data_IF_122632380386
#
_entry.id   IF_122632380386
#
_cell.length_a   1.000
_cell.length_b   1.000
_cell.length_c   1.000
_cell.angle_alpha   90.00
_cell.angle_beta   90.00
_cell.angle_gamma   90.00
#
_symmetry.space_group_name_H-M   'P 1'
#
loop_
_entity.id
_entity.type
_entity.pdbx_description
1 polymer ?
#
# COMPACT_ATOMS: atom_id res chain seq x y z
N UNK A 1 22.91 21.53 -12.77
CA UNK A 1 23.84 21.07 -12.01
C UNK A 1 23.53 19.72 -11.39
N UNK A 2 22.48 19.79 -11.96
CA UNK A 2 21.41 18.23 -11.08
C UNK A 2 21.49 17.38 -12.24
N UNK A 3 22.16 17.80 -13.82
CA UNK A 3 22.34 16.39 -14.84
C UNK A 3 24.04 16.83 -14.60
N UNK A 4 24.76 17.42 -14.43
CA UNK A 4 25.99 17.11 -14.09
C UNK A 4 26.49 16.38 -13.13
N UNK A 5 25.78 16.25 -11.68
CA UNK A 5 25.72 15.24 -10.62
C UNK A 5 25.54 13.73 -11.19
N UNK A 6 24.09 13.61 -11.71
CA UNK A 6 24.19 12.39 -12.27
C UNK A 6 24.61 11.41 -13.40
N UNK A 7 25.40 12.57 -14.08
CA UNK A 7 26.98 12.25 -15.07
C UNK A 7 27.93 12.25 -14.29
N UNK A 8 28.26 13.00 -13.11
CA UNK A 8 29.18 12.63 -12.43
C UNK A 8 30.26 11.55 -12.06
N UNK A 9 30.90 11.42 -12.35
CA UNK A 9 31.93 10.35 -11.72
C UNK A 9 31.80 8.96 -12.21
N UNK A 10 30.80 8.77 -12.97
CA UNK A 10 30.30 7.48 -13.99
C UNK A 10 28.91 7.29 -13.47
N UNK A 11 28.50 8.22 -12.84
CA UNK A 11 26.74 7.96 -12.33
C UNK A 11 26.48 7.70 -11.26
N UNK A 12 26.28 8.77 -10.26
CA UNK A 12 26.23 9.32 -9.19
C UNK A 12 24.72 9.20 -9.29
N UNK A 13 23.90 8.31 -7.72
CA UNK A 13 22.50 8.68 -7.69
C UNK A 13 22.58 9.54 -7.32
N UNK A 14 21.39 10.78 -7.48
CA UNK A 14 20.94 11.52 -6.93
C UNK A 14 19.89 11.62 -6.14
N UNK A 15 19.42 11.83 -5.28
CA UNK A 15 18.09 11.86 -4.05
C UNK A 15 17.90 13.42 -3.84
N UNK A 16 16.73 13.61 -4.25
CA UNK A 16 15.98 14.80 -3.54
C UNK A 16 15.12 14.66 -2.66
N UNK A 17 14.78 15.05 -1.68
CA UNK A 17 13.96 14.76 -0.84
C UNK A 17 13.41 16.23 -0.14
N UNK A 18 12.35 16.08 0.39
CA UNK A 18 11.70 17.60 0.82
C UNK A 18 10.67 16.41 2.39
N UNK A 19 10.88 17.47 3.11
CA UNK A 19 10.68 17.11 4.72
C UNK A 19 9.52 18.02 5.16
N UNK A 20 8.37 17.80 5.35
CA UNK A 20 7.31 18.61 6.36
C UNK A 20 7.45 18.45 7.27
N UNK A 21 8.44 19.57 8.46
CA UNK A 21 8.73 19.43 9.60
C UNK A 21 7.88 20.08 10.74
N UNK A 22 6.03 20.66 10.06
CA UNK A 22 5.13 21.08 11.29
C UNK A 22 5.22 22.25 11.45
N UNK A 23 5.92 23.45 10.62
CA UNK A 23 6.06 24.47 11.18
C UNK A 23 4.97 25.13 8.95
N UNK A 24 3.74 26.13 9.58
CA UNK A 24 3.11 26.10 8.86
C UNK A 24 3.93 27.73 7.99
N UNK A 25 4.49 27.78 6.68
CA UNK A 25 4.51 28.76 5.89
C UNK A 25 6.44 28.34 5.01
N UNK A 26 6.55 27.01 4.68
CA UNK A 26 8.10 26.97 3.78
C UNK A 26 7.91 26.15 2.79
N UNK A 27 6.34 25.72 2.86
CA UNK A 27 6.29 25.18 1.01
C UNK A 27 6.00 23.87 1.85
N UNK A 28 5.02 23.24 0.84
CA UNK A 28 4.16 22.04 0.53
C UNK A 28 4.66 20.47 0.91
N UNK A 29 6.60 20.90 0.45
CA UNK A 29 6.53 19.67 0.65
C UNK A 29 6.81 18.55 -0.72
N UNK A 30 5.97 19.75 -1.65
CA UNK A 30 6.03 18.90 -2.92
C UNK A 30 7.01 19.08 -4.03
N UNK A 31 7.85 18.13 -4.55
CA UNK A 31 8.56 18.04 -5.90
C UNK A 31 8.19 18.65 -7.22
N UNK A 32 8.52 19.55 -7.61
CA UNK A 32 7.97 19.74 -9.36
C UNK A 32 8.81 19.50 -10.47
N UNK A 33 9.17 18.91 -11.44
CA UNK A 33 10.08 18.97 -12.31
C UNK A 33 8.98 19.99 -13.64
N UNK A 34 9.58 21.16 -13.75
CA UNK A 34 9.13 22.12 -14.39
C UNK A 34 9.67 22.34 -15.76
N UNK A 35 11.05 21.90 -15.81
CA UNK A 35 11.87 21.67 -17.11
C UNK A 35 12.28 20.29 -17.13
N UNK A 36 12.10 19.95 -18.62
CA UNK A 36 13.22 18.60 -19.35
C UNK A 36 14.62 18.39 -18.61
N UNK A 37 14.84 16.52 -17.86
CA UNK A 37 15.63 16.14 -17.58
C UNK A 37 16.10 15.48 -18.52
N UNK A 38 17.01 15.21 -18.76
CA UNK A 38 18.23 14.05 -19.83
C UNK A 38 19.76 14.28 -18.85
N UNK A 39 20.05 13.19 -18.93
CA UNK A 39 21.55 12.52 -18.29
C UNK A 39 21.63 10.63 -18.97
N UNK A 40 22.69 11.08 -19.70
CA UNK A 40 23.54 9.75 -19.90
C UNK A 40 24.83 9.00 -19.28
N UNK A 41 24.56 8.68 -18.38
CA UNK A 41 25.81 8.29 -17.30
C UNK A 41 26.63 7.03 -18.02
N UNK A 42 28.13 6.93 -17.65
CA UNK A 42 29.17 5.75 -17.87
C UNK A 42 28.35 4.41 -17.21
N UNK A 43 27.92 4.64 -16.47
CA UNK A 43 27.88 3.27 -15.42
C UNK A 43 25.76 4.07 -14.73
N UNK A 44 25.32 3.02 -14.34
CA UNK A 44 23.89 3.49 -14.02
C UNK A 44 24.05 4.13 -13.01
N UNK A 45 23.11 4.97 -12.89
CA UNK A 45 22.41 6.24 -11.90
C UNK A 45 21.09 6.30 -11.85
N UNK A 46 20.92 6.35 -10.55
CA UNK A 46 18.99 6.52 -10.33
C UNK A 46 19.24 8.37 -10.15
N UNK A 47 18.12 9.00 -10.45
CA UNK A 47 17.21 10.34 -9.87
C UNK A 47 16.27 9.59 -9.11
N UNK A 48 16.39 9.93 -7.60
CA UNK A 48 15.09 9.51 -6.67
C UNK A 48 14.88 10.92 -5.77
N UNK A 49 13.25 11.08 -6.43
CA UNK A 49 12.30 11.97 -6.34
C UNK A 49 11.59 11.41 -4.75
N UNK A 50 11.60 11.81 -3.63
CA UNK A 50 11.11 11.84 -2.25
C UNK A 50 10.51 12.93 -1.67
N UNK A 51 9.42 13.00 -2.26
CA UNK A 51 8.52 14.28 -1.64
C UNK A 51 7.96 13.31 -0.19
N UNK A 52 7.49 14.91 0.65
CA UNK A 52 7.20 14.63 1.74
C UNK A 52 5.37 14.63 1.37
N UNK A 53 4.86 15.06 -0.05
CA UNK A 53 3.96 14.88 -0.34
C UNK A 53 3.30 14.34 -1.99
N UNK A 54 2.96 15.72 -2.42
CA UNK A 54 3.02 15.71 -4.00
C UNK A 54 4.64 15.93 -4.98
N UNK A 55 4.49 14.60 -6.00
CA UNK A 55 5.42 14.82 -6.92
C UNK A 55 4.78 15.17 -8.38
N UNK A 56 5.30 16.21 -8.90
CA UNK A 56 4.28 16.32 -10.15
C UNK A 56 5.72 16.56 -11.66
N UNK A 57 5.29 15.88 -12.24
CA UNK A 57 6.48 15.56 -13.79
C UNK A 57 5.49 16.46 -14.35
N UNK A 58 6.04 17.38 -14.93
CA UNK A 58 5.08 18.27 -15.64
C UNK A 58 6.29 18.68 -17.18
N UNK A 59 7.56 18.30 -17.43
CA UNK A 59 8.22 18.12 -18.15
C UNK A 59 8.79 17.10 -18.43
N UNK A 60 9.66 17.09 -19.41
CA UNK A 60 10.01 15.14 -20.22
C UNK A 60 11.52 14.54 -19.41
N UNK A 61 10.98 13.46 -18.72
CA UNK A 61 12.26 12.66 -18.13
C UNK A 61 12.91 11.73 -19.02
N UNK A 62 14.15 12.06 -19.92
CA UNK A 62 14.30 11.19 -20.29
C UNK A 62 15.90 10.72 -20.92
N UNK A 63 16.18 9.76 -19.13
CA UNK A 63 17.90 9.51 -19.31
C UNK A 63 17.75 7.74 -20.33
N UNK A 64 19.30 7.36 -20.28
CA UNK A 64 19.88 6.84 -21.09
C UNK A 64 20.82 6.19 -20.10
N UNK A 65 20.74 4.99 -19.80
CA UNK A 65 21.40 4.06 -18.43
C UNK A 65 21.02 4.35 -17.09
N UNK A 66 20.08 5.52 -16.86
CA UNK A 66 19.47 5.69 -15.74
C UNK A 66 18.18 5.18 -15.40
N UNK A 67 18.04 5.10 -14.06
CA UNK A 67 16.93 4.81 -13.52
C UNK A 67 15.73 6.15 -12.60
N UNK A 68 14.43 5.88 -12.95
CA UNK A 68 13.57 7.47 -12.40
C UNK A 68 13.03 6.51 -10.84
N UNK A 69 13.44 6.43 -9.68
CA UNK A 69 12.68 6.42 -8.53
C UNK A 69 11.72 7.78 -8.49
N UNK A 70 10.38 7.70 -8.02
CA UNK A 70 9.89 8.25 -7.44
C UNK A 70 8.69 7.79 -6.20
N UNK A 71 9.15 8.70 -4.94
CA UNK A 71 7.95 8.43 -3.78
C UNK A 71 7.33 9.21 -3.11
N UNK A 72 6.14 8.96 -2.82
CA UNK A 72 5.77 10.31 -2.37
C UNK A 72 4.80 10.60 -1.04
N UNK A 73 4.52 11.15 -0.18
CA UNK A 73 3.20 10.93 0.81
C UNK A 73 2.04 10.66 0.44
N UNK A 74 1.45 11.65 -0.49
CA UNK A 74 0.43 11.64 -1.37
C UNK A 74 0.06 11.26 -2.64
N UNK A 75 0.11 11.86 -3.93
CA UNK A 75 -0.04 11.65 -5.41
C UNK A 75 1.43 12.26 -5.98
N UNK A 76 1.41 10.99 -6.99
CA UNK A 76 2.36 11.25 -8.08
C UNK A 76 1.34 11.66 -9.89
N UNK A 77 1.62 12.90 -10.07
CA UNK A 77 1.17 13.16 -11.28
C UNK A 77 2.13 13.47 -12.48
N UNK A 78 1.87 12.43 -13.69
CA UNK A 78 2.63 12.21 -14.68
C UNK A 78 1.74 12.94 -15.64
N UNK A 79 2.45 14.38 -16.23
CA UNK A 79 2.00 15.00 -16.84
C UNK A 79 2.87 15.22 -18.79
N UNK A 80 3.90 15.02 -18.23
CA UNK A 80 5.01 14.75 -19.53
C UNK A 80 5.18 13.56 -19.74
N UNK A 81 6.49 13.20 -20.49
CA UNK A 81 6.63 11.71 -21.03
C UNK A 81 8.03 11.54 -20.40
N UNK A 82 7.85 10.48 -20.23
CA UNK A 82 8.98 9.74 -19.16
C UNK A 82 9.49 8.74 -20.09
N UNK A 83 10.80 8.36 -20.16
CA UNK A 83 11.42 7.58 -21.41
C UNK A 83 12.59 7.71 -20.63
N UNK A 84 12.84 5.78 -20.73
CA UNK A 84 14.00 5.20 -20.12
C UNK A 84 14.71 4.54 -21.11
N UNK A 85 15.93 4.40 -21.43
CA UNK A 85 16.59 3.19 -22.25
C UNK A 85 17.67 2.58 -21.79
N UNK A 86 18.06 1.23 -21.01
CA UNK A 86 18.66 0.65 -20.77
C UNK A 86 18.45 1.19 -19.24
N UNK A 87 17.28 1.35 -19.06
CA UNK A 87 17.30 1.75 -17.05
C UNK A 87 15.83 1.98 -16.30
N UNK A 88 15.17 1.58 -15.22
CA UNK A 88 13.74 1.51 -15.03
C UNK A 88 13.55 2.39 -14.12
N UNK A 89 12.20 2.46 -14.25
CA UNK A 89 11.17 3.30 -13.70
C UNK A 89 9.88 2.54 -12.39
N UNK A 90 10.50 3.20 -11.29
CA UNK A 90 9.83 3.27 -9.89
C UNK A 90 8.82 4.34 -9.60
N UNK A 91 7.36 3.95 -9.70
CA UNK A 91 6.23 5.07 -8.85
C UNK A 91 6.03 4.79 -8.33
N UNK A 92 5.78 5.07 -6.63
CA UNK A 92 5.24 4.94 -5.40
C UNK A 92 4.39 5.85 -5.06
N UNK A 93 2.89 5.92 -4.78
CA UNK A 93 2.34 7.31 -4.23
C UNK A 93 1.97 6.61 -3.26
N UNK A 94 2.06 7.45 -1.97
CA UNK A 94 1.57 6.97 -0.58
C UNK A 94 -0.01 7.28 -0.82
N UNK A 95 -1.05 7.69 -1.71
CA UNK A 95 -1.95 7.91 -2.29
C UNK A 95 -2.53 7.58 -3.62
N UNK A 96 -2.30 8.35 -4.97
CA UNK A 96 -3.17 8.31 -5.93
C UNK A 96 -1.73 8.08 -7.33
N UNK A 97 -1.43 7.71 -8.02
CA UNK A 97 -0.70 7.63 -9.30
C UNK A 97 -1.60 8.04 -9.94
N UNK A 98 -1.26 9.23 -10.89
CA UNK A 98 -1.84 9.70 -12.22
C UNK A 98 -1.24 9.92 -13.18
N UNK A 99 -1.03 8.82 -14.43
CA UNK A 99 -0.79 9.05 -15.70
C UNK A 99 -1.96 9.72 -16.53
N UNK A 100 -1.87 10.73 -17.53
CA UNK A 100 -3.88 11.55 -18.07
C UNK A 100 -2.83 11.98 -19.25
N UNK A 101 -3.22 11.15 -20.10
CA UNK A 101 -3.02 12.00 -21.50
C UNK A 101 -4.43 12.02 -22.29
N UNK A 102 -4.66 13.38 -22.11
CA UNK A 102 -5.58 14.03 -22.81
C UNK A 102 -5.82 15.57 -23.94
N UNK A 103 -6.60 15.30 -24.74
CA UNK A 103 -6.62 16.72 -25.58
C UNK A 103 -6.64 17.81 -24.68
N UNK A 104 -5.74 18.73 -24.75
CA UNK A 104 -6.37 19.76 -23.91
C UNK A 104 -7.02 20.62 -25.30
N UNK A 105 -8.50 21.29 -24.52
CA UNK A 105 -9.04 22.42 -25.52
C UNK A 105 -8.07 22.89 -26.54
N UNK A 106 -8.12 23.56 -27.64
CA UNK A 106 -7.17 24.76 -28.87
C UNK A 106 -7.77 25.89 -27.82
N UNK A 107 -8.86 26.23 -27.10
CA UNK A 107 -8.95 27.27 -26.94
C UNK A 107 -8.45 28.17 -25.53
N UNK A 108 -7.85 26.95 -24.75
CA UNK A 108 -7.52 27.23 -23.59
C UNK A 108 -6.05 26.00 -23.63
N UNK A 109 -5.17 27.13 -24.51
CA UNK A 109 -3.38 26.56 -24.06
C UNK A 109 -3.21 26.69 -22.89
N UNK A 110 -3.26 25.91 -21.44
CA UNK A 110 -2.62 25.39 -20.51
C UNK A 110 -1.01 25.94 -20.77
N UNK A 111 -0.70 26.49 -20.79
CA UNK A 111 0.93 27.52 -21.46
C UNK A 111 1.03 26.43 -22.29
N UNK A 112 1.01 25.93 -23.44
CA UNK A 112 1.81 25.70 -24.53
C UNK A 112 2.06 24.52 -24.55
N UNK A 113 1.53 23.68 -23.70
CA UNK A 113 1.85 21.94 -23.51
C UNK A 113 0.96 20.60 -23.93
N UNK A 114 1.04 20.39 -24.97
CA UNK A 114 0.06 18.99 -25.04
C UNK A 114 0.34 18.32 -23.85
N UNK A 115 -0.63 18.39 -22.62
CA UNK A 115 -0.75 16.70 -22.10
C UNK A 115 -0.19 15.51 -22.86
N UNK A 116 0.86 15.07 -23.12
CA UNK A 116 1.61 14.22 -23.94
C UNK A 116 2.14 13.18 -22.64
N UNK A 117 1.23 12.97 -21.47
CA UNK A 117 1.63 12.08 -20.53
C UNK A 117 2.10 10.36 -21.47
N UNK A 118 2.82 9.75 -20.45
CA UNK A 118 3.36 8.70 -21.04
C UNK A 118 4.36 7.66 -20.54
N UNK A 119 4.57 6.69 -19.97
CA UNK A 119 6.02 5.97 -19.89
C UNK A 119 6.11 5.18 -20.77
N UNK A 120 7.92 5.38 -21.63
CA UNK A 120 8.37 4.41 -22.58
C UNK A 120 9.66 3.71 -22.20
N UNK A 121 9.66 2.58 -21.63
CA UNK A 121 11.39 1.80 -21.06
C UNK A 121 11.32 0.95 -22.37
N UNK A 122 12.97 1.05 -22.70
CA UNK A 122 13.68 0.20 -23.49
C UNK A 122 14.63 -0.43 -22.91
N UNK A 123 14.05 -1.78 -22.47
CA UNK A 123 15.74 -2.88 -21.54
C UNK A 123 15.44 -2.34 -20.32
N UNK A 124 14.74 -2.44 -20.02
CA UNK A 124 14.07 -1.50 -18.67
C UNK A 124 13.18 -2.23 -17.55
N UNK A 125 12.80 -2.09 -16.09
CA UNK A 125 11.47 -2.52 -15.47
C UNK A 125 10.84 -1.10 -15.00
N UNK A 126 9.47 -1.76 -15.03
CA UNK A 126 8.47 -0.85 -14.68
C UNK A 126 7.60 -1.13 -13.21
N UNK A 127 7.84 -0.23 -12.17
CA UNK A 127 6.72 -0.58 -11.08
C UNK A 127 5.69 0.78 -11.26
N UNK A 128 4.54 0.59 -10.94
CA UNK A 128 3.78 1.14 -10.23
C UNK A 128 2.90 0.86 -9.01
N UNK A 129 3.05 2.06 -7.96
CA UNK A 129 2.56 1.50 -7.09
C UNK A 129 1.39 2.43 -6.16
N UNK A 130 0.29 2.25 -5.62
CA UNK A 130 -0.26 3.35 -4.99
C UNK A 130 -1.16 2.65 -3.77
N UNK A 131 -1.60 3.42 -2.97
CA UNK A 131 -2.15 3.19 -1.39
C UNK A 131 -3.76 2.98 -2.21
N UNK A 132 -3.91 3.87 -2.74
CA UNK A 132 -5.45 3.77 -3.28
C UNK A 132 -5.51 3.69 -5.25
N UNK A 133 -5.53 4.55 -5.82
CA UNK A 133 -5.66 4.73 -7.39
C UNK A 133 -4.55 4.65 -7.61
N UNK A 134 -4.42 3.49 -8.99
CA UNK A 134 -3.21 4.15 -10.28
C UNK A 134 -4.34 4.38 -11.32
N UNK A 135 -4.57 5.54 -11.58
CA UNK A 135 -5.35 5.96 -12.88
C UNK A 135 -4.31 6.05 -13.66
N UNK A 136 -4.57 5.21 -15.08
CA UNK A 136 -4.27 5.40 -16.52
C UNK A 136 -5.08 5.62 -17.66
N UNK A 137 -5.20 7.01 -17.89
CA UNK A 137 -6.03 7.69 -18.63
C UNK A 137 -5.79 8.05 -20.15
N UNK A 138 -5.90 7.45 -21.33
CA UNK A 138 -5.61 8.00 -22.66
C UNK A 138 -7.01 8.70 -23.22
N UNK A 139 -7.33 9.92 -23.10
CA UNK A 139 -8.83 10.46 -24.39
C UNK A 139 -7.90 11.28 -25.54
N UNK A 140 -6.43 11.01 -26.26
CA UNK A 140 -6.12 12.02 -26.66
C UNK A 140 -5.72 10.98 -27.89
N UNK A 141 -4.70 9.98 -28.49
CA UNK A 141 -4.46 9.52 -29.33
C UNK A 141 -4.65 7.94 -28.69
N UNK A 142 -4.42 7.01 -29.78
CA UNK A 142 -5.11 5.73 -29.90
C UNK A 142 -3.42 4.79 -29.49
N UNK A 143 -2.25 5.83 -29.61
CA UNK A 143 -0.91 5.02 -28.92
C UNK A 143 -1.18 4.40 -27.53
N UNK A 144 -0.14 3.75 -27.42
CA UNK A 144 0.02 3.44 -25.91
C UNK A 144 0.21 4.54 -25.07
N UNK A 145 -0.35 4.43 -23.83
CA UNK A 145 0.23 5.14 -23.26
C UNK A 145 1.25 5.42 -22.34
N UNK A 146 1.52 3.80 -21.87
CA UNK A 146 2.81 2.94 -21.51
C UNK A 146 3.62 2.12 -22.45
N UNK A 147 4.55 1.57 -22.63
CA UNK A 147 4.98 1.28 -23.74
C UNK A 147 6.36 0.46 -22.90
N UNK A 148 6.55 -1.03 -22.97
CA UNK A 148 8.20 -1.67 -22.58
C UNK A 148 8.10 -2.83 -23.20
N UNK A 149 9.26 -2.32 -24.24
CA UNK A 149 10.09 -3.26 -25.27
C UNK A 149 10.30 -4.91 -24.51
N UNK A 150 11.44 -4.50 -23.37
CA UNK A 150 12.22 -5.43 -22.93
C UNK A 150 12.35 -5.14 -21.50
N UNK A 151 12.44 -5.98 -20.73
CA UNK A 151 12.75 -6.32 -19.21
C UNK A 151 14.28 -6.40 -19.04
N UNK A 152 14.39 -5.31 -17.94
CA UNK A 152 15.76 -5.53 -17.86
C UNK A 152 16.48 -6.40 -16.81
N UNK A 153 17.65 -7.19 -16.70
CA UNK A 153 18.14 -8.08 -15.32
C UNK A 153 19.59 -7.47 -15.07
N UNK A 154 19.66 -6.52 -15.86
CA UNK A 154 21.04 -5.88 -15.63
C UNK A 154 21.53 -4.94 -14.37
N UNK A 155 22.35 -5.46 -13.60
CA UNK A 155 22.56 -4.83 -12.34
C UNK A 155 22.65 -3.42 -12.36
N UNK A 156 21.75 -2.36 -11.05
CA UNK A 156 22.04 -1.33 -11.19
C UNK A 156 21.21 -0.27 -11.97
N UNK A 157 20.30 -1.38 -13.38
CA UNK A 157 19.54 -1.02 -14.45
C UNK A 157 18.18 -1.38 -13.98
N UNK A 158 18.07 -2.53 -13.28
CA UNK A 158 17.17 -3.07 -12.89
C UNK A 158 16.69 -3.21 -12.04
N UNK A 159 16.62 -1.77 -11.40
CA UNK A 159 16.17 -1.63 -9.38
C UNK A 159 15.69 -2.73 -8.55
N UNK A 160 16.68 -4.13 -9.07
CA UNK A 160 16.15 -5.19 -8.18
C UNK A 160 16.39 -5.12 -6.61
N UNK A 161 17.91 -3.91 -5.93
CA UNK A 161 17.60 -3.80 -4.67
C UNK A 161 16.71 -2.72 -4.20
N UNK A 162 15.66 -2.30 -4.99
CA UNK A 162 14.18 -1.63 -4.34
C UNK A 162 12.86 -2.62 -4.74
N UNK A 163 13.51 -3.70 -4.75
CA UNK A 163 12.09 -4.89 -5.06
C UNK A 163 11.77 -4.63 -6.22
N UNK A 164 12.45 -4.01 -7.25
CA UNK A 164 11.91 -3.51 -8.87
C UNK A 164 11.79 -5.29 -9.07
N UNK A 165 10.81 -5.99 -9.67
CA UNK A 165 10.87 -6.97 -10.36
C UNK A 165 11.17 -7.17 -12.01
N UNK A 166 11.75 -8.11 -12.43
CA UNK A 166 11.86 -8.16 -14.00
C UNK A 166 10.65 -7.70 -15.02
N UNK A 167 10.03 -6.95 -15.89
CA UNK A 167 9.14 -6.48 -16.77
C UNK A 167 8.34 -5.23 -16.02
N UNK A 168 7.21 -5.18 -16.27
CA UNK A 168 6.06 -4.22 -15.49
C UNK A 168 5.40 -4.77 -14.56
N UNK A 169 5.21 -4.26 -13.17
CA UNK A 169 4.19 -4.41 -11.67
C UNK A 169 3.70 -2.72 -12.22
N UNK A 170 2.46 -3.21 -11.82
CA UNK A 170 0.87 -2.56 -11.08
C UNK A 170 0.36 -2.94 -10.10
N UNK A 171 0.41 -2.06 -8.71
CA UNK A 171 0.04 -2.72 -7.66
C UNK A 171 -0.82 -1.47 -7.53
N UNK A 172 -2.46 -1.69 -7.34
CA UNK A 172 -2.79 -0.67 -6.97
C UNK A 172 -3.92 -0.81 -6.26
N UNK A 173 -4.19 -0.01 -4.72
CA UNK A 173 -5.01 -0.45 -3.80
C UNK A 173 -4.16 -1.47 -2.43
N UNK A 174 -3.15 -0.27 -2.51
CA UNK A 174 -2.14 -1.50 -1.07
C UNK A 174 -2.20 -0.96 0.04
N UNK A 175 -3.50 0.41 0.51
CA UNK A 175 -3.10 0.91 1.33
C UNK A 175 -4.07 0.29 2.63
N UNK A 176 -4.27 -1.37 2.50
CA UNK A 176 -4.59 -2.09 3.62
C UNK A 176 -5.95 -1.44 4.03
N UNK A 177 -7.26 -0.93 3.23
CA UNK A 177 -8.37 -0.86 3.19
C UNK A 177 -9.45 -1.64 2.52
N UNK A 178 -8.73 -2.35 1.34
CA UNK A 178 -9.57 -3.32 1.18
C UNK A 178 -10.25 -4.91 1.42
N UNK A 179 -10.76 -5.92 0.79
CA UNK A 179 -11.41 -5.81 -0.20
C UNK A 179 -12.69 -4.13 -0.05
N UNK A 180 -12.50 -3.38 -1.43
CA UNK A 180 -13.71 -2.70 -1.32
C UNK A 180 -13.51 -1.41 -2.30
N UNK A 181 -14.18 -0.42 -2.54
CA UNK A 181 -14.48 0.83 -3.24
C UNK A 181 -13.72 1.86 -2.41
N UNK A 182 -13.59 1.37 -1.39
CA UNK A 182 -12.94 2.58 -0.72
C UNK A 182 -11.17 2.18 -0.32
N UNK A 183 -10.64 1.35 -0.62
CA UNK A 183 -9.28 0.81 -0.82
C UNK A 183 -8.70 1.31 -2.51
N UNK A 184 -9.50 1.81 -3.45
CA UNK A 184 -9.25 2.37 -4.33
C UNK A 184 -8.86 0.76 -5.34
N UNK A 185 -8.27 0.92 -6.75
CA UNK A 185 -8.11 -0.01 -7.37
C UNK A 185 -7.29 0.62 -9.04
N UNK A 186 -7.05 -0.48 -9.72
CA UNK A 186 -6.06 -0.32 -10.82
C UNK A 186 -7.28 0.40 -12.03
N UNK A 187 -7.36 2.08 -12.69
CA UNK A 187 -8.57 2.50 -13.39
C UNK A 187 -7.80 2.33 -14.62
N UNK A 188 -8.04 1.71 -15.79
CA UNK A 188 -7.31 1.52 -17.11
C UNK A 188 -8.14 2.33 -18.10
N UNK A 189 -8.46 3.88 -18.43
CA UNK A 189 -9.15 3.83 -19.47
C UNK A 189 -8.68 4.39 -20.79
N UNK A 190 -8.57 3.41 -21.81
CA UNK A 190 -8.11 3.51 -22.77
C UNK A 190 -9.10 4.38 -23.42
N UNK A 191 -9.02 5.22 -24.92
CA UNK A 191 -9.45 6.29 -25.20
C UNK A 191 -11.07 5.76 -26.53
N UNK A 192 -10.64 4.43 -26.20
CA UNK A 192 -12.11 3.81 -27.19
C UNK A 192 -11.77 2.57 -26.06
N UNK A 193 -13.05 2.35 -25.36
CA UNK A 193 -13.09 0.81 -24.10
C UNK A 193 -12.72 -0.22 -25.08
N UNK A 194 -12.18 -1.35 -24.28
CA UNK A 194 -11.62 -2.48 -24.84
C UNK A 194 -10.81 -2.39 -25.74
N UNK A 195 -10.00 -1.56 -26.16
CA UNK A 195 -8.85 -1.27 -27.10
C UNK A 195 -7.97 -1.03 -26.17
N UNK A 196 -6.43 -1.68 -26.25
CA UNK A 196 -4.93 -1.83 -25.42
C UNK A 196 -4.48 -0.05 -25.36
N UNK A 197 -4.36 -0.10 -23.67
CA UNK A 197 -4.04 1.28 -23.60
C UNK A 197 -2.28 1.14 -22.95
N UNK A 198 -1.83 -0.14 -22.87
CA UNK A 198 -0.31 -0.57 -22.83
C UNK A 198 -0.05 -1.18 -23.77
N UNK A 199 1.05 -1.24 -24.36
CA UNK A 199 2.37 -2.24 -24.63
C UNK A 199 3.06 -2.71 -24.26
N UNK A 200 3.83 -3.82 -24.25
CA UNK A 200 4.71 -4.77 -23.72
C UNK A 200 5.09 -5.97 -24.51
N UNK A 201 6.49 -5.78 -24.53
CA UNK A 201 7.53 -7.08 -25.37
C UNK A 201 8.33 -7.48 -24.64
N UNK A 202 8.27 -8.89 -25.14
CA UNK A 202 9.64 -9.26 -24.38
C UNK A 202 9.89 -8.88 -22.88
N UNK A 203 8.42 -9.14 -21.90
CA UNK A 203 8.17 -8.83 -21.15
C UNK A 203 7.44 -9.39 -19.93
N UNK A 204 7.73 -10.04 -18.49
CA UNK A 204 6.72 -10.40 -18.12
C UNK A 204 6.04 -9.03 -17.37
N UNK A 205 4.22 -9.11 -17.06
CA UNK A 205 3.51 -8.57 -16.70
C UNK A 205 2.39 -8.80 -15.04
N UNK A 206 2.76 -7.87 -13.99
CA UNK A 206 2.11 -8.38 -12.95
C UNK A 206 1.45 -7.36 -12.40
N UNK A 207 -0.36 -7.40 -12.84
CA UNK A 207 -1.47 -6.54 -12.16
C UNK A 207 -1.69 -7.07 -10.37
N UNK A 208 -1.32 -6.66 -9.48
CA UNK A 208 -2.37 -6.35 -8.65
C UNK A 208 -3.42 -5.54 -8.25
N UNK A 209 -4.37 -5.99 -7.82
CA UNK A 209 -5.52 -4.68 -7.59
C UNK A 209 -6.19 -5.24 -6.46
N UNK A 210 -6.55 -3.98 -5.70
CA UNK A 210 -7.80 -4.50 -4.50
C UNK A 210 -8.90 -4.51 -5.68
N UNK A 211 -9.73 -5.67 -5.42
CA UNK A 211 -11.00 -5.79 -6.13
C UNK A 211 -11.99 -5.03 -4.98
N UNK A 212 -13.12 -5.18 -5.57
CA UNK A 212 -14.74 -4.56 -5.04
C UNK A 212 -15.33 -5.47 -4.17
N UNK A 213 -14.66 -7.05 -4.48
CA UNK A 213 -15.02 -8.31 -4.08
C UNK A 213 -14.70 -9.24 -4.41
N UNK A 214 -14.28 -10.15 -3.96
CA UNK A 214 -13.44 -11.58 -4.61
C UNK A 214 -14.20 -12.39 -5.55
N UNK A 215 -15.78 -12.57 -5.18
CA UNK A 215 -16.34 -12.87 -5.88
C UNK A 215 -16.59 -12.04 -7.71
N UNK A 216 -16.21 -11.26 -7.91
CA UNK A 216 -15.68 -10.42 -9.27
C UNK A 216 -14.74 -9.99 -9.38
N UNK A 217 -13.82 -10.43 -10.17
CA UNK A 217 -12.55 -10.04 -10.34
C UNK A 217 -12.40 -9.41 -11.45
N UNK A 218 -11.43 -8.25 -11.21
CA UNK A 218 -11.21 -7.21 -12.36
C UNK A 218 -10.38 -8.04 -13.42
N UNK A 219 -10.58 -8.33 -15.38
CA UNK A 219 -9.85 -8.44 -15.98
C UNK A 219 -9.69 -7.19 -16.94
N UNK A 220 -8.27 -6.92 -17.23
CA UNK A 220 -7.42 -5.87 -17.59
C UNK A 220 -7.02 -6.66 -19.00
N UNK A 221 -7.21 -7.53 -19.17
CA UNK A 221 -6.20 -8.20 -20.34
C UNK A 221 -6.66 -7.50 -21.72
N UNK A 222 -7.61 -6.67 -22.08
CA UNK A 222 -7.83 -6.16 -22.87
C UNK A 222 -7.13 -4.76 -23.30
N UNK A 223 -6.54 -4.64 -21.95
CA UNK A 223 -5.75 -3.18 -21.74
C UNK A 223 -4.29 -2.51 -22.16
N UNK A 224 -4.32 -4.88 -22.32
CA UNK A 224 -2.70 -4.84 -23.00
C UNK A 224 -2.75 -5.50 -24.35
N UNK A 225 -1.75 -4.52 -25.12
CA UNK A 225 -1.07 -5.37 -26.66
C UNK A 225 -0.08 -5.83 -25.89
N UNK A 226 -0.31 -7.12 -26.32
CA UNK A 226 1.54 -8.12 -26.13
C UNK A 226 1.63 -9.15 -26.86
N UNK A 227 3.12 -8.84 -26.72
CA UNK A 227 3.85 -9.68 -27.54
C UNK A 227 5.39 -10.29 -26.73
N UNK A 228 5.25 -11.54 -26.63
CA UNK A 228 6.00 -12.75 -25.72
C UNK A 228 5.79 -12.32 -24.40
N UNK A 229 5.04 -11.24 -23.88
CA UNK A 229 4.48 -10.93 -22.21
C UNK A 229 3.25 -11.70 -21.80
N UNK A 230 3.98 -12.61 -20.86
CA UNK A 230 2.83 -13.01 -20.07
C UNK A 230 2.20 -12.19 -19.40
N UNK A 231 0.60 -12.33 -19.20
CA UNK A 231 0.44 -11.55 -17.52
C UNK A 231 -0.49 -11.99 -17.01
N UNK A 232 -0.11 -11.80 -15.82
CA UNK A 232 -0.73 -12.54 -14.29
C UNK A 232 -1.49 -11.44 -14.01
N UNK A 233 -2.30 -11.45 -13.74
CA UNK A 233 -3.25 -10.61 -12.56
C UNK A 233 -3.91 -10.76 -11.17
N UNK A 234 -3.58 -10.71 -10.53
CA UNK A 234 -3.70 -10.78 -8.83
C UNK A 234 -4.80 -9.96 -8.09
N UNK A 235 -5.92 -10.58 -7.32
CA UNK A 235 -6.44 -9.83 -5.93
C UNK A 235 -5.64 -9.63 -4.95
N UNK A 236 -5.54 -8.04 -4.56
CA UNK A 236 -4.78 -8.12 -3.02
C UNK A 236 -5.67 -8.58 -2.20
N UNK A 237 -5.11 -9.03 -0.92
CA UNK A 237 -5.82 -10.09 -0.42
C UNK A 237 -5.57 -9.34 1.05
N UNK A 238 -5.88 -8.94 2.67
CA UNK A 238 -5.33 -8.11 3.58
C UNK A 238 -5.86 -8.82 4.20
N UNK A 239 -4.42 -9.63 5.35
CA UNK A 239 -4.76 -9.58 6.66
C UNK A 239 -5.54 -9.07 7.43
N UNK A 240 -5.80 -9.78 9.09
CA UNK A 240 -6.63 -9.11 9.74
C UNK A 240 -6.29 -9.40 10.73
N UNK A 241 -6.21 -7.79 11.70
CA UNK A 241 -4.96 -7.62 13.08
C UNK A 241 -5.69 -7.08 14.17
N UNK A 242 -6.72 -7.01 14.14
CA UNK A 242 -7.28 -6.43 15.33
C UNK A 242 -7.56 -7.50 16.40
N UNK A 243 -7.14 -6.04 17.90
CA UNK A 243 -6.33 -6.59 18.92
C UNK A 243 -7.67 -5.67 20.22
N UNK A 244 -7.68 -6.18 21.38
CA UNK A 244 -7.83 -5.29 22.73
C UNK A 244 -6.87 -4.65 22.76
N UNK A 245 -7.04 -3.29 23.21
CA UNK A 245 -5.95 -2.06 23.66
C UNK A 245 -5.01 -2.83 24.83
N UNK A 246 -3.62 -3.32 24.95
CA UNK A 246 -3.11 -3.34 26.02
C UNK A 246 -1.93 -2.53 26.25
N UNK A 247 -1.52 -1.02 25.26
CA UNK A 247 -0.52 -0.52 25.73
C UNK A 247 -0.10 -0.94 24.87
N UNK A 248 0.13 -1.77 23.79
CA UNK A 248 1.35 -1.76 22.99
C UNK A 248 0.88 -1.69 21.40
N UNK A 249 1.57 -1.65 20.50
CA UNK A 249 1.38 -1.49 18.84
C UNK A 249 1.10 -2.31 18.66
N UNK A 250 2.30 -3.89 18.79
CA UNK A 250 2.60 -4.91 18.72
C UNK A 250 1.06 -5.93 18.22
N UNK A 251 1.09 -6.92 17.31
CA UNK A 251 -0.45 -7.38 16.85
C UNK A 251 0.11 -8.86 16.21
N UNK A 252 -0.66 -9.66 16.01
CA UNK A 252 -0.38 -10.85 15.57
C UNK A 252 -1.51 -11.12 14.47
N UNK A 253 -1.42 -10.97 13.18
CA UNK A 253 -2.48 -11.10 11.98
C UNK A 253 -2.97 -12.78 11.95
N UNK A 254 -4.33 -12.61 11.97
CA UNK A 254 -5.18 -13.50 11.97
C UNK A 254 -4.81 -14.52 10.37
N UNK A 255 -5.26 -15.92 10.56
CA UNK A 255 -4.84 -16.38 9.80
C UNK A 255 -5.90 -16.25 8.51
N UNK A 256 -7.35 -15.76 9.07
CA UNK A 256 -8.60 -15.69 8.58
C UNK A 256 -8.20 -13.83 7.36
N UNK A 257 -8.46 -13.85 6.63
CA UNK A 257 -8.38 -12.28 5.56
C UNK A 257 -9.31 -11.83 5.61
N UNK A 258 -9.10 -10.55 5.55
CA UNK A 258 -10.65 -9.71 5.63
C UNK A 258 -11.24 -9.75 4.18
N UNK A 259 -12.82 -9.62 4.42
CA UNK A 259 -13.86 -10.06 3.14
C UNK A 259 -13.57 -11.63 2.85
N UNK A 260 -13.18 -12.50 3.36
CA UNK A 260 -12.99 -13.90 3.89
C UNK A 260 -12.87 -14.75 2.16
N UNK A 261 -12.02 -14.17 1.67
CA UNK A 261 -11.79 -14.79 -0.11
C UNK A 261 -11.49 -16.26 0.37
N UNK A 262 -12.01 -17.17 -0.40
CA UNK A 262 -12.05 -18.46 -0.26
C UNK A 262 -11.00 -19.02 -0.63
N UNK A 263 -10.97 -20.03 0.37
CA UNK A 263 -9.49 -20.91 -0.15
C UNK A 263 -8.03 -20.28 0.04
N UNK A 264 -8.31 -19.23 0.44
CA UNK A 264 -6.79 -17.96 0.88
C UNK A 264 -6.48 -18.55 2.35
N UNK A 265 -5.33 -19.03 2.17
CA UNK A 265 -4.11 -19.35 3.90
C UNK A 265 -2.91 -18.53 3.58
N UNK A 266 -3.13 -17.31 5.25
CA UNK A 266 -2.35 -16.31 5.48
C UNK A 266 -1.30 -17.51 6.25
N UNK A 267 0.44 -17.51 5.51
CA UNK A 267 1.19 -18.08 6.57
C UNK A 267 1.91 -17.17 6.87
N UNK A 268 2.35 -17.38 8.17
CA UNK A 268 3.53 -16.40 9.35
C UNK A 268 4.64 -17.47 9.21
N UNK A 269 5.78 -16.79 8.08
CA UNK A 269 6.94 -17.14 8.41
C UNK A 269 7.53 -17.13 9.66
N UNK A 270 9.16 -17.57 9.84
CA UNK A 270 9.84 -17.40 11.44
C UNK A 270 10.43 -15.90 11.18
N UNK A 271 9.97 -15.56 12.18
CA UNK A 271 10.47 -13.66 12.37
C UNK A 271 9.07 -12.98 11.95
N UNK A 272 8.18 -13.38 11.60
CA UNK A 272 6.96 -12.54 10.84
C UNK A 272 6.47 -11.91 12.17
N UNK A 273 6.45 -10.58 11.91
CA UNK A 273 6.10 -8.96 12.67
C UNK A 273 4.83 -8.40 11.96
N UNK A 274 3.85 -7.60 13.06
CA UNK A 274 2.95 -6.84 12.23
C UNK A 274 2.68 -5.76 13.67
N UNK A 275 2.60 -4.91 13.22
CA UNK A 275 2.64 -3.51 14.08
C UNK A 275 1.52 -2.96 13.61
N UNK A 276 0.37 -1.83 14.55
CA UNK A 276 -0.04 -0.68 14.33
C UNK A 276 1.25 0.17 14.25
N UNK A 277 0.82 1.69 13.70
CA UNK A 277 1.34 2.71 13.63
C UNK A 277 1.04 3.55 15.14
N UNK A 278 0.20 3.16 15.99
CA UNK A 278 -0.13 3.82 17.15
C UNK A 278 -0.64 2.83 18.32
N UNK A 279 -0.36 2.48 19.41
CA UNK A 279 -0.98 2.11 20.40
C UNK A 279 -2.54 1.87 20.68
N UNK A 280 -3.20 3.14 20.04
CA UNK A 280 -4.51 4.01 20.61
C UNK A 280 -5.27 3.10 20.61
N UNK A 281 -6.74 3.28 21.07
CA UNK A 281 -7.99 2.48 20.63
C UNK A 281 -8.23 3.52 19.45
N UNK A 282 -8.82 2.64 18.17
CA UNK A 282 -9.47 2.78 17.28
C UNK A 282 -9.61 2.14 16.31
N UNK A 283 -10.52 2.29 15.07
CA UNK A 283 -11.16 1.62 13.87
C UNK A 283 -10.19 2.11 12.77
N UNK A 284 -9.90 1.10 11.81
CA UNK A 284 -9.00 1.72 11.01
C UNK A 284 -7.45 1.48 10.83
N UNK A 285 -7.62 1.11 12.38
CA UNK A 285 -5.70 1.71 12.13
C UNK A 285 -4.85 1.47 11.06
N UNK A 286 -3.58 1.79 10.62
CA UNK A 286 -2.86 1.30 9.75
C UNK A 286 -2.28 -0.13 10.47
N UNK A 287 -1.67 -1.26 9.92
CA UNK A 287 -0.90 -2.26 10.11
C UNK A 287 -0.14 -2.29 9.10
N UNK A 288 1.75 -2.16 9.52
CA UNK A 288 2.52 -2.33 8.95
C UNK A 288 3.32 -3.90 9.54
N UNK A 289 3.09 -5.00 7.99
CA UNK A 289 3.57 -6.33 8.59
C UNK A 289 4.85 -7.13 7.53
N UNK A 290 5.46 -8.11 7.84
CA UNK A 290 6.17 -8.43 6.86
C UNK A 290 6.43 -10.07 7.47
N UNK A 291 7.38 -10.44 7.07
CA UNK A 291 7.73 -12.48 6.92
C UNK A 291 6.13 -13.11 7.02
N UNK A 292 5.39 -12.78 6.35
CA UNK A 292 4.01 -13.20 5.69
C UNK A 292 4.37 -14.02 4.62
N UNK A 293 3.65 -14.74 4.13
CA UNK A 293 3.10 -15.06 2.58
C UNK A 293 1.57 -15.87 3.09
N UNK A 294 1.57 -16.18 0.82
CA UNK A 294 0.22 -16.91 1.59
C UNK A 294 0.71 -18.53 0.91
N UNK A 295 -0.46 -19.19 1.11
CA UNK A 295 -0.36 -20.47 0.57
C UNK A 295 0.20 -20.72 -1.09
N UNK A 296 0.97 -21.86 -1.69
CA UNK A 296 1.27 -21.70 -3.01
C UNK A 296 0.03 -21.66 -3.64
N UNK A 297 -1.07 -22.45 -3.64
CA UNK A 297 -1.84 -22.61 -4.54
C UNK A 297 -2.63 -21.06 -4.74
N UNK A 298 -2.63 -20.08 -3.42
CA UNK A 298 -3.55 -19.24 -3.63
C UNK A 298 -2.31 -17.77 -4.36
N UNK A 299 -1.23 -18.23 -4.49
CA UNK A 299 0.07 -16.74 -5.14
C UNK A 299 -0.63 -17.33 -6.38
N UNK A 300 -1.00 -17.68 -7.16
CA UNK A 300 -1.36 -17.76 -8.27
C UNK A 300 -3.07 -16.82 -9.04
N UNK A 301 -3.51 -15.84 -7.70
CA UNK A 301 -4.77 -15.28 -8.20
C UNK A 301 -4.66 -14.20 -7.32
N UNK A 302 -3.83 -14.50 -5.83
CA UNK A 302 -3.95 -13.44 -5.00
C UNK A 302 -2.51 -13.44 -4.35
N UNK A 303 -2.52 -12.27 -4.03
CA UNK A 303 -1.03 -11.20 -4.20
C UNK A 303 -1.50 -10.41 -2.14
N UNK A 304 0.17 -10.21 -2.19
CA UNK A 304 -0.13 -9.62 -0.50
C UNK A 304 0.16 -7.61 -0.70
N UNK A 305 -0.43 -7.04 0.02
CA UNK A 305 -0.63 -5.46 -0.71
C UNK A 305 0.92 -4.75 -0.24
N UNK A 306 1.70 -5.22 -1.00
CA UNK A 306 3.46 -4.68 -0.67
C UNK A 306 3.71 -3.49 -0.79
N UNK A 307 4.37 -2.35 -0.37
CA UNK A 307 4.67 -1.25 -0.87
C UNK A 307 5.91 -1.26 -1.24
N UNK A 308 6.12 -0.22 -2.39
CA UNK A 308 7.24 -0.07 -3.24
C UNK A 308 8.00 0.89 -2.99
N UNK A 309 8.20 1.35 -1.74
CA UNK A 309 8.98 2.54 -1.32
C UNK A 309 8.41 3.24 -0.04
N UNK A 310 10.09 3.99 0.74
CA UNK A 310 9.74 4.34 1.70
C UNK A 310 10.16 3.61 3.03
N UNK A 311 9.50 4.12 3.78
CA UNK A 311 10.12 3.63 4.97
C UNK A 311 9.54 2.16 5.29
N UNK A 312 8.51 1.75 4.32
CA UNK A 312 8.14 0.44 4.42
C UNK A 312 8.11 -0.39 2.99
N UNK A 313 9.10 -0.04 2.19
CA UNK A 313 9.45 -0.75 1.21
C UNK A 313 9.37 -2.17 1.72
N UNK A 314 8.80 -3.12 0.96
CA UNK A 314 8.72 -4.45 0.91
C UNK A 314 8.09 -4.89 2.08
N UNK A 315 7.74 -4.05 2.64
CA UNK A 315 6.51 -4.46 4.01
C UNK A 315 5.15 -4.16 3.37
N UNK A 316 4.16 -5.37 3.95
CA UNK A 316 2.87 -5.09 3.65
C UNK A 316 2.28 -4.24 4.35
N UNK A 317 0.88 -3.92 4.01
CA UNK A 317 0.28 -2.97 4.89
C UNK A 317 -1.55 -3.64 4.73
N UNK A 318 -1.75 -3.28 6.39
CA UNK A 318 -3.49 -3.67 6.61
C UNK A 318 -3.84 -3.09 7.71
N UNK A 319 -5.32 -2.63 7.90
CA UNK A 319 -5.75 -2.26 9.06
C UNK A 319 -6.90 -3.18 10.00
N UNK A 320 -6.94 -2.35 10.85
CA UNK A 320 -7.32 -2.88 11.81
C UNK A 320 -8.00 -2.48 13.31
N UNK A 321 -8.50 -2.68 14.15
CA UNK A 321 -9.56 -2.03 15.27
C UNK A 321 -8.82 -2.37 16.40
N UNK A 322 -8.26 -1.67 17.20
CA UNK A 322 -7.67 -1.37 18.60
C UNK A 322 -8.93 -1.29 19.46
N UNK A 323 -9.80 -2.36 20.17
CA UNK A 323 -10.82 -2.44 21.21
C UNK A 323 -10.77 -1.57 22.37
N UNK A 324 -11.48 -0.62 22.98
CA UNK A 324 -10.85 -0.35 24.21
C UNK A 324 -11.08 -1.64 25.47
N UNK A 325 -10.08 -1.55 26.44
CA UNK A 325 -10.47 -2.78 27.57
C UNK A 325 -11.78 -2.50 27.98
N UNK A 326 -12.74 -3.42 28.25
CA UNK A 326 -14.19 -3.52 28.71
C UNK A 326 -13.55 -3.59 30.67
N UNK A 327 -14.21 -2.44 30.65
CA UNK A 327 -14.34 -1.93 32.14
C UNK A 327 -15.10 -2.92 32.68
N UNK A 328 -14.54 -3.92 33.57
CA UNK A 328 -15.98 -4.78 34.49
C UNK A 328 -16.71 -4.04 35.16
N UNK A 329 -17.59 -3.23 35.66
CA UNK A 329 -18.29 -2.15 36.70
C UNK A 329 -17.86 -2.97 38.07
N UNK A 330 -17.53 -2.68 39.14
CA UNK A 330 -17.08 -3.08 40.67
C UNK A 330 -18.33 -4.11 41.00
N UNK A 331 -18.10 -5.25 41.27
CA UNK A 331 -19.09 -6.30 41.19
C UNK A 331 -19.28 -5.81 42.92
N UNK A 332 -20.78 -4.94 42.51
CA UNK A 332 -21.14 -4.38 43.97
C UNK A 332 -21.32 -5.74 44.69
N UNK A 333 -20.98 -5.61 46.18
CA UNK A 333 -21.21 -6.98 47.07
C UNK A 333 -22.73 -7.24 47.36
N UNK A 334 -23.32 -7.82 47.40
CA UNK A 334 -24.82 -8.47 47.26
C UNK A 334 -24.87 -7.68 49.02
N UNK A 335 -25.84 -6.43 48.84
CA UNK A 335 -26.70 -5.94 49.98
C UNK A 335 -27.22 -7.07 50.93
N UNK A 336 -26.54 -7.38 51.86
CA UNK A 336 -26.89 -8.21 52.90
C UNK A 336 -27.92 -7.80 53.44
N UNK A 337 -29.26 -8.34 53.50
CA UNK A 337 -30.16 -7.40 53.98
C UNK A 337 -30.57 -7.41 55.34
N UNK A 338 -30.75 -6.26 55.97
CA UNK A 338 -30.50 -5.73 57.46
C UNK A 338 -31.13 -6.98 58.13
N UNK A 339 -30.48 -7.87 59.07
CA UNK A 339 -30.28 -8.86 60.20
C UNK A 339 -31.81 -8.10 61.02
N UNK A 340 -33.03 -8.70 60.19
CA UNK A 340 -34.48 -7.92 61.29
C UNK A 340 -34.18 -8.76 62.39
N UNK A 341 -33.41 -8.23 63.68
CA UNK A 341 -33.56 -9.13 64.90
C UNK A 341 -35.03 -8.92 65.50
N UNK A 342 -35.78 -10.41 65.74
CA UNK A 342 -36.88 -10.10 66.50
C UNK A 342 -36.61 -9.56 67.80
N UNK A 343 -38.31 -9.03 67.96
CA UNK A 343 -38.58 -8.34 69.37
C UNK A 343 -37.70 -9.96 70.20
N UNK A 344 -37.29 -10.00 71.47
CA UNK A 344 -37.25 -10.44 72.68
C UNK A 344 -38.67 -10.71 73.20
N UNK A 345 -39.22 -11.83 72.90
CA UNK A 345 -40.75 -12.29 73.26
C UNK A 345 -40.26 -13.05 75.06
N UNK A 346 -40.59 -12.14 76.00
CA UNK A 346 -40.44 -12.80 77.24
C UNK A 346 -41.43 -13.98 77.71
N UNK A 347 -40.22 -14.93 77.86
CA UNK A 347 -40.59 -16.92 78.31
C UNK A 347 -42.25 -17.09 79.32
N UNK A 348 -42.74 -18.04 78.70
CA UNK A 348 -43.87 -18.76 79.45
C UNK A 348 -43.95 -20.25 78.82
N UNK A 349 -43.75 -20.94 79.51
CA UNK A 349 -43.35 -22.19 79.42
C UNK A 349 -44.75 -23.61 79.25
N UNK A 350 -44.28 -24.59 78.70
CA UNK A 350 -44.57 -25.62 79.06
C UNK A 350 -45.78 -26.55 78.37
N UNK A 351 -45.57 -27.99 77.74
CA UNK A 351 -45.06 -29.17 77.78
C UNK A 351 -45.33 -29.96 76.11
N UNK A 352 -44.82 -30.59 75.72
CA UNK A 352 -44.34 -32.18 75.50
C UNK A 352 -45.86 -32.45 74.32
N UNK A 353 -44.99 -33.03 72.86
CA UNK A 353 -45.61 -34.29 72.70
C UNK A 353 -46.28 -33.55 71.26
N UNK A 354 -45.69 -34.28 69.73
CA UNK A 354 -46.53 -35.38 68.63
C UNK A 354 -45.24 -35.08 67.61
N UNK A 355 -44.55 -36.41 67.49
CA UNK A 355 -44.13 -36.82 66.14
C UNK A 355 -45.28 -36.17 65.15
N UNK A 356 -44.23 -35.74 63.94
CA UNK A 356 -45.30 -36.11 62.54
C UNK A 356 -43.98 -36.06 61.85
N UNK A 357 -44.34 -36.97 60.60
CA UNK A 357 -43.44 -37.66 59.26
C UNK A 357 -43.02 -36.42 58.60
N UNK A 358 -42.39 -36.96 58.03
CA UNK A 358 -41.03 -36.06 56.82
C UNK A 358 -41.67 -36.59 55.36
N UNK A 359 -42.06 -35.41 54.38
CA UNK A 359 -42.73 -35.74 53.23
C UNK A 359 -41.50 -35.78 52.26
N UNK A 360 -42.00 -36.52 51.26
CA UNK A 360 -40.90 -36.95 49.64
C UNK A 360 -41.01 -35.91 49.37
N UNK A 361 -40.07 -35.86 48.26
CA UNK A 361 -40.31 -34.74 47.46
C UNK A 361 -41.07 -35.55 46.16
N UNK A 362 -42.00 -34.77 45.38
CA UNK A 362 -42.78 -35.02 44.21
C UNK A 362 -41.97 -34.83 43.06
N UNK A 363 -41.91 -35.28 42.26
CA UNK A 363 -41.87 -34.93 40.62
C UNK A 363 -42.10 -33.69 39.96
N UNK A 364 -41.22 -33.04 38.68
CA UNK A 364 -41.33 -32.66 38.17
C UNK A 364 -42.12 -32.36 37.02
N UNK A 365 -43.17 -31.18 36.70
CA UNK A 365 -44.04 -31.35 35.37
C UNK A 365 -43.46 -31.45 34.30
N UNK A 366 -43.27 -31.52 33.41
CA UNK A 366 -43.05 -32.09 31.98
C UNK A 366 -44.39 -30.96 31.17
N UNK A 367 -43.70 -30.14 30.35
CA UNK A 367 -44.42 -29.15 29.36
C UNK A 367 -44.13 -29.98 28.29
N UNK A 368 -45.64 -29.81 27.68
CA UNK A 368 -45.65 -30.32 26.68
C UNK A 368 -46.71 -29.92 25.76
N UNK A 369 -46.75 -28.62 25.24
CA UNK A 369 -47.99 -28.25 23.95
C UNK A 369 -47.41 -28.03 22.75
N UNK A 370 -47.97 -29.02 21.55
CA UNK A 370 -47.53 -28.72 20.48
C UNK A 370 -48.40 -27.75 20.10
N UNK A 371 -47.67 -26.45 19.15
CA UNK A 371 -48.78 -26.16 17.80
C UNK A 371 -50.07 -25.45 17.70
N UNK A 372 -50.49 -24.36 16.96
CA UNK A 372 -50.13 -23.94 15.31
C UNK A 372 -50.58 -22.45 15.31
N UNK A 373 -50.21 -21.80 13.89
CA UNK A 373 -50.10 -20.68 13.72
C UNK A 373 -51.25 -20.23 12.93
N UNK A 374 -51.94 -18.45 12.97
CA UNK A 374 -51.56 -17.75 11.64
C UNK A 374 -51.51 -16.74 11.70
N UNK A 375 -51.33 -15.83 10.67
CA UNK A 375 -51.64 -14.90 9.92
C UNK A 375 -51.00 -13.42 9.71
N UNK A 376 -50.71 -13.18 8.36
CA UNK A 376 -50.38 -11.57 8.20
C UNK A 376 -50.95 -10.68 7.91
N UNK A 377 -50.39 -9.46 8.46
CA UNK A 377 -50.73 -8.36 7.97
C UNK A 377 -49.78 -7.48 7.16
N UNK A 378 -50.46 -6.62 5.84
CA UNK A 378 -49.35 -5.63 5.12
C UNK A 378 -48.97 -4.31 6.00
N UNK A 379 -47.81 -3.84 6.23
CA UNK A 379 -48.16 -2.61 6.64
C UNK A 379 -47.61 -1.47 5.87
N UNK A 380 -48.47 -0.68 5.60
CA UNK A 380 -48.60 0.92 4.39
C UNK A 380 -47.97 1.62 5.41
N UNK A 381 -47.33 2.52 4.37
CA UNK A 381 -46.65 3.69 5.07
C UNK A 381 -47.29 4.84 5.43
N UNK A 382 -46.66 5.61 6.63
CA UNK A 382 -47.63 6.63 6.62
C UNK A 382 -46.23 7.93 7.24
N UNK A 383 -45.65 8.78 7.27
CA UNK A 383 -44.07 9.60 7.57
C UNK A 383 -44.84 10.56 8.52
N UNK A 384 -44.35 10.48 9.38
CA UNK A 384 -44.59 11.22 10.71
C UNK A 384 -43.63 11.71 11.90
N UNK A 385 -42.79 12.82 11.51
CA UNK A 385 -42.20 13.60 12.80
C UNK A 385 -41.70 12.89 13.71
N UNK A 386 -40.56 13.59 13.84
CA UNK A 386 -39.63 13.01 15.06
C UNK A 386 -39.74 14.70 16.07
N UNK A 387 -39.79 14.73 17.48
CA UNK A 387 -39.92 15.92 18.23
C UNK A 387 -38.26 15.74 19.25
N UNK A 388 -37.70 16.91 18.94
CA UNK A 388 -35.99 16.95 19.26
C UNK A 388 -35.87 17.45 20.91
N UNK A 389 -34.74 16.58 21.28
CA UNK A 389 -34.01 16.68 22.61
C UNK A 389 -33.27 15.84 22.78
N UNK A 390 -31.64 16.24 23.16
CA UNK A 390 -31.14 16.49 24.04
C UNK A 390 -29.77 17.04 24.01
N UNK A 391 -29.33 18.13 24.82
CA UNK A 391 -28.30 18.46 25.28
C UNK A 391 -26.89 17.82 24.70
N UNK A 392 -25.53 17.79 24.25
CA UNK A 392 -24.16 17.75 23.83
C UNK A 392 -23.19 18.47 25.41
N UNK A 393 -23.00 18.18 26.55
CA UNK A 393 -22.16 18.33 27.10
C UNK A 393 -20.62 18.51 26.43
N UNK A 394 -19.80 19.81 26.42
CA UNK A 394 -18.69 20.00 25.71
C UNK A 394 -18.06 20.15 26.95
N UNK A 395 -16.96 18.79 27.36
CA UNK A 395 -15.87 18.87 28.14
C UNK A 395 -14.60 19.45 27.24
N UNK A 396 -14.09 20.59 28.05
CA UNK A 396 -12.59 20.65 27.32
C UNK A 396 -11.58 20.72 28.48
N UNK A 397 -10.85 19.18 28.00
CA UNK A 397 -9.55 19.06 28.65
C UNK A 397 -8.36 19.48 27.97
N UNK A 398 -7.81 20.36 28.42
CA UNK A 398 -6.23 21.14 27.75
C UNK A 398 -5.05 19.71 28.84
N UNK A 399 -4.66 19.09 27.53
CA UNK A 399 -3.67 17.99 28.22
C UNK A 399 -2.35 18.55 29.01
N UNK A 400 -1.95 17.81 30.12
CA UNK A 400 -0.77 17.89 31.10
C UNK A 400 0.54 18.44 29.78
N UNK A 401 1.82 19.31 30.46
CA UNK A 401 3.00 19.07 29.74
C UNK A 401 4.29 18.24 30.05
N UNK A 402 4.06 17.30 29.25
CA UNK A 402 5.37 16.18 29.52
C UNK A 402 6.80 17.00 29.90
N UNK A 403 7.20 16.75 30.82
CA UNK A 403 8.48 17.02 31.41
C UNK A 403 9.80 16.13 30.72
N UNK A 404 10.52 16.81 29.64
CA UNK A 404 11.31 15.63 29.11
C UNK A 404 12.40 15.68 29.76
N UNK A 405 12.85 13.89 29.96
CA UNK A 405 14.23 13.59 30.88
C UNK A 405 15.31 13.63 29.39
N UNK A 406 16.04 14.35 29.29
CA UNK A 406 17.13 14.23 28.81
C UNK A 406 18.24 13.00 28.50
N UNK A 407 18.33 12.18 28.29
CA UNK A 407 19.17 11.16 28.54
C UNK A 407 20.51 11.58 28.12
N UNK A 408 21.58 11.18 28.74
CA UNK A 408 23.12 11.51 28.02
C UNK A 408 23.55 10.71 27.13
N UNK A 409 24.87 11.44 26.43
CA UNK A 409 24.80 10.80 25.11
C UNK A 409 25.79 9.13 25.18
N UNK A 410 25.10 8.89 24.72
CA UNK A 410 26.25 7.50 24.43
C UNK A 410 27.63 7.75 23.51
N UNK A 411 28.93 7.31 24.16
CA UNK A 411 29.78 7.78 23.73
C UNK A 411 30.26 6.35 22.76
N UNK A 412 30.23 6.40 22.14
CA UNK A 412 31.13 4.93 20.86
C UNK A 412 32.21 4.82 21.43
N UNK A 413 32.58 3.60 20.87
CA UNK A 413 34.31 3.30 20.78
C UNK A 413 34.58 3.58 19.87
N UNK A 414 36.33 4.06 19.56
CA UNK A 414 37.24 4.41 18.78
C UNK A 414 36.92 3.69 17.74
N UNK A 415 36.69 3.90 16.38
CA UNK A 415 37.32 3.20 15.18
C UNK A 415 38.37 2.72 14.89
N UNK A 416 39.07 0.89 14.61
CA UNK A 416 40.02 0.67 14.30
C UNK A 416 41.02 1.39 13.35
N UNK A 417 42.10 1.04 13.05
CA UNK A 417 42.91 2.21 12.22
C UNK A 417 42.68 1.64 10.96
N UNK A 418 42.47 2.59 10.00
CA UNK A 418 42.17 2.37 8.49
C UNK A 418 43.90 1.36 7.76
N UNK A 419 43.50 0.63 7.23
CA UNK A 419 44.79 0.08 6.57
C UNK A 419 44.88 0.43 4.78
N UNK A 420 45.45 1.38 4.46
CA UNK A 420 45.41 2.05 3.28
C UNK A 420 46.19 0.56 2.51
N UNK A 421 45.21 -0.09 1.77
CA UNK A 421 45.88 -1.56 0.88
C UNK A 421 46.03 0.10 -0.90
N UNK A 422 47.71 -0.46 -1.06
CA UNK A 422 48.45 -0.05 -1.93
C UNK A 422 47.74 -0.86 -3.22
N UNK A 423 46.59 -0.84 -4.10
CA UNK A 423 46.28 -1.19 -5.48
C UNK A 423 47.07 -0.93 -6.58
N UNK A 424 47.95 -2.16 -7.15
CA UNK A 424 49.38 -1.87 -8.02
C UNK A 424 48.38 -1.12 -9.23
N UNK A 425 48.42 -0.35 -9.80
CA UNK A 425 48.13 0.39 -11.27
C UNK A 425 48.06 -0.66 -12.15
N UNK A 426 47.04 -1.10 -13.16
CA UNK A 426 47.12 -2.06 -14.44
C UNK A 426 47.70 -1.07 -15.66
N UNK A 427 48.69 -2.06 -15.92
CA UNK A 427 49.62 -1.33 -17.57
C UNK A 427 48.19 -1.46 -18.40
N UNK A 428 48.64 -0.04 -19.25
CA UNK A 428 48.08 0.15 -20.22
C UNK A 428 48.03 -0.93 -21.79
N UNK A 429 46.70 -0.72 -22.23
CA UNK A 429 46.41 -1.98 -23.40
C UNK A 429 47.02 -1.77 -24.78
N UNK A 430 47.28 -2.17 -25.04
CA UNK A 430 47.81 -2.29 -26.78
C UNK A 430 46.66 -1.87 -27.97
N UNK A 431 47.35 -0.71 -28.49
CA UNK A 431 46.66 -0.13 -29.28
C UNK A 431 45.99 -1.52 -30.54
N UNK A 432 44.66 -0.96 -30.75
CA UNK A 432 44.04 -2.04 -31.55
C UNK A 432 44.69 -2.52 -32.93
N UNK A 433 44.70 -3.21 -33.47
CA UNK A 433 45.02 -3.69 -34.52
C UNK A 433 44.44 -3.16 -36.07
N UNK A 434 44.77 -2.51 -36.78
CA UNK A 434 44.13 -2.20 -38.33
C UNK A 434 43.99 -2.81 -38.91
N UNK A 435 42.87 -3.55 -39.13
CA UNK A 435 42.36 -4.45 -40.55
C UNK A 435 42.04 -3.37 -41.56
N UNK A 436 42.36 -3.54 -43.08
CA UNK A 436 42.24 -2.10 -43.96
C UNK A 436 40.73 -3.32 -44.16
N UNK A 437 39.68 -2.13 -44.99
CA UNK A 437 38.85 -2.79 -45.30
C UNK A 437 38.74 -4.04 -46.68
N UNK A 438 37.82 -4.97 -47.23
CA UNK A 438 37.66 -5.45 -48.37
C UNK A 438 37.27 -4.92 -49.22
N UNK A 439 38.29 -5.67 -50.26
CA UNK A 439 38.09 -4.59 -51.59
C UNK A 439 36.95 -4.93 -52.24
N UNK A 440 36.76 -3.82 -52.76
CA UNK A 440 35.16 -3.41 -53.59
C UNK A 440 35.00 -4.15 -54.71
N UNK A 441 34.29 -4.71 -54.81
CA UNK A 441 33.28 -5.71 -56.55
C UNK A 441 33.00 -4.38 -57.49
N UNK A 442 34.01 -4.66 -58.52
CA UNK A 442 33.21 -4.18 -59.70
C UNK A 442 32.13 -4.45 -60.22
N UNK A 443 31.28 -3.07 -60.10
CA UNK A 443 29.98 -2.90 -61.01
C UNK A 443 29.79 -3.46 -62.08
N UNK A 444 29.11 -4.47 -62.11
CA UNK A 444 28.66 -5.40 -63.67
C UNK A 444 27.97 -3.99 -64.38
N UNK A 445 28.71 -3.88 -65.74
CA UNK A 445 27.83 -3.19 -66.38
C UNK A 445 27.28 -4.35 -67.47
N UNK A 446 25.50 -3.00 -67.39
CA UNK A 446 24.58 -3.69 -68.10
C UNK A 446 24.70 -3.15 -69.14
N UNK A 447 24.42 -4.62 -70.31
CA UNK A 447 24.28 -4.55 -71.80
C UNK A 447 23.06 -4.46 -71.76
#
# INVERSE_FOLDING_TARGET
ALRIALEAGGGTNVTITTTNGGASGSGFGDITVASALTWTPSTASTLTLSAARDVNINADISPTRGNLVVCCGRDINVRAVVTTVNGSVLLSAGRDLNITRVLLDPAQPLLGRTNVAGIRTTDGNITMCAAHDIKLTNSFDAAALITETTSSTTGGLDLAELGVKAGMVISAGTGGTGPGVAGGTAILTPMVPGTSLITVTDAPISINYNPVSYLAPNDYSSNFTRTNAALTQRMLVFPQGDKTADGSALTTLSATLKGSPAGVTLLSGAGATASFDTAAVGVGKPISFSGYTLDVASQAIYALPIQCCGPLLGRGLTSGTILPVAVIPPVVPPVVPPVIVPPEVGGGGIPVGVDVPIPLPGPTPTADIFATPPENFPVDHVPGVLPPWVSTVVVSETPPQLLSLVTPPVQLPPAPPIVNVVVPKAAPAPPPVFVPPPPRERKHERN
#
